data_IF_218370922488
#
_entry.id   IF_218370922488
#
_cell.length_a   1.000
_cell.length_b   1.000
_cell.length_c   1.000
_cell.angle_alpha   90.00
_cell.angle_beta   90.00
_cell.angle_gamma   90.00
#
_symmetry.space_group_name_H-M   'P 1'
#
loop_
_entity.id
_entity.type
_entity.pdbx_description
1 polymer ?
#
# COMPACT_ATOMS: atom_id res chain seq x y z
N UNK A 1 -11.70 -13.71 -17.12
CA UNK A 1 -12.30 -13.82 -16.14
C UNK A 1 -13.27 -12.96 -16.63
N UNK A 2 -14.89 -12.97 -15.86
CA UNK A 2 -15.48 -11.79 -16.19
C UNK A 2 -15.93 -10.76 -15.21
N UNK A 3 -16.74 -10.07 -15.27
CA UNK A 3 -16.90 -8.91 -14.44
C UNK A 3 -17.25 -8.70 -13.19
N UNK A 4 -17.95 -10.14 -12.89
CA UNK A 4 -18.06 -10.70 -11.37
C UNK A 4 -16.76 -10.90 -10.93
N UNK A 5 -16.01 -11.75 -11.15
CA UNK A 5 -15.13 -12.71 -10.83
C UNK A 5 -13.78 -11.23 -10.66
N UNK A 6 -13.66 -10.38 -11.25
CA UNK A 6 -13.34 -9.14 -11.16
C UNK A 6 -13.61 -8.36 -10.00
N UNK A 7 -14.55 -8.23 -9.71
CA UNK A 7 -15.41 -7.26 -8.90
C UNK A 7 -14.95 -8.00 -7.00
N UNK A 8 -15.14 -9.26 -7.36
CA UNK A 8 -15.03 -10.35 -5.95
C UNK A 8 -13.79 -10.10 -5.84
N UNK A 9 -12.49 -10.26 -6.82
CA UNK A 9 -11.07 -10.12 -6.49
C UNK A 9 -10.69 -9.05 -6.08
N UNK A 10 -11.12 -7.66 -6.76
CA UNK A 10 -10.83 -6.61 -6.30
C UNK A 10 -11.46 -5.95 -4.59
N UNK A 11 -12.87 -6.65 -4.21
CA UNK A 11 -12.81 -6.63 -2.82
C UNK A 11 -12.17 -7.25 -1.87
N UNK A 12 -11.47 -8.38 -2.53
CA UNK A 12 -10.79 -9.46 -1.50
C UNK A 12 -9.59 -8.72 -1.17
N UNK A 13 -8.81 -8.11 -2.61
CA UNK A 13 -7.95 -7.08 -2.35
C UNK A 13 -7.82 -6.37 -1.48
N UNK A 14 -8.95 -5.41 -1.72
CA UNK A 14 -9.07 -3.92 -0.23
C UNK A 14 -9.56 -4.30 1.11
N UNK A 15 -10.10 -5.52 1.12
CA UNK A 15 -10.33 -5.97 2.80
C UNK A 15 -9.05 -6.73 3.40
N UNK A 16 -8.41 -7.76 2.05
CA UNK A 16 -7.10 -8.48 3.08
C UNK A 16 -5.58 -7.58 2.70
N UNK A 17 -5.96 -6.32 1.60
CA UNK A 17 -4.66 -5.95 2.03
C UNK A 17 -4.17 -4.83 3.48
N UNK A 18 -5.04 -4.32 4.04
CA UNK A 18 -5.04 -3.69 5.33
C UNK A 18 -4.79 -4.71 6.60
N UNK A 19 -4.99 -5.65 6.33
CA UNK A 19 -5.51 -7.20 7.38
C UNK A 19 -3.91 -8.00 7.14
N UNK A 20 -3.49 -8.14 8.29
CA UNK A 20 -1.88 -8.77 8.44
C UNK A 20 -2.17 -10.28 7.90
N UNK A 21 -2.65 -10.68 6.95
CA UNK A 21 -3.53 -12.17 6.06
C UNK A 21 -2.87 -12.73 5.07
N UNK A 22 -1.98 -11.41 4.57
CA UNK A 22 -1.14 -11.64 2.90
C UNK A 22 -2.07 -11.97 1.46
N UNK A 23 -2.66 -10.56 1.50
CA UNK A 23 -3.69 -10.27 0.17
C UNK A 23 -3.10 -11.53 -0.46
N UNK A 24 -1.73 -11.14 -1.20
CA UNK A 24 -1.66 -11.79 -2.17
C UNK A 24 -1.73 -13.14 -2.47
N UNK A 25 -1.60 -14.02 -0.68
CA UNK A 25 -1.80 -15.64 -1.01
C UNK A 25 -3.77 -15.62 -1.25
N UNK A 26 -4.37 -14.59 -1.17
CA UNK A 26 -5.91 -14.68 -1.37
C UNK A 26 -6.15 -14.71 -2.59
N UNK A 27 -5.70 -13.45 -3.38
CA UNK A 27 -5.49 -13.42 -4.76
C UNK A 27 -4.99 -14.60 -5.74
N UNK A 28 -4.36 -15.62 -5.17
CA UNK A 28 -3.83 -16.89 -5.83
C UNK A 28 -5.04 -17.90 -5.65
N UNK A 29 -5.19 -18.25 -4.13
CA UNK A 29 -6.01 -19.12 -3.35
C UNK A 29 -7.47 -19.24 -4.00
N UNK A 30 -7.98 -17.67 -4.03
CA UNK A 30 -9.20 -17.85 -4.39
C UNK A 30 -9.82 -18.10 -6.00
N UNK A 31 -8.92 -17.93 -7.02
CA UNK A 31 -9.07 -18.38 -8.47
C UNK A 31 -9.06 -19.71 -8.26
N UNK A 32 -8.37 -20.27 -7.93
CA UNK A 32 -7.52 -21.49 -7.72
C UNK A 32 -8.71 -22.38 -6.75
N UNK A 33 -9.17 -21.92 -5.78
CA UNK A 33 -10.66 -23.00 -5.49
C UNK A 33 -11.29 -23.17 -6.26
N UNK A 34 -12.21 -21.74 -7.19
CA UNK A 34 -12.93 -21.68 -7.62
C UNK A 34 -13.11 -21.85 -9.09
N UNK A 35 -11.73 -22.40 -9.54
CA UNK A 35 -11.58 -22.81 -11.19
C UNK A 35 -11.69 -21.70 -12.02
N UNK A 36 -11.20 -20.11 -11.76
CA UNK A 36 -11.51 -19.50 -12.47
C UNK A 36 -9.85 -19.07 -13.02
N UNK A 37 -9.77 -18.62 -14.22
CA UNK A 37 -8.39 -17.82 -14.75
C UNK A 37 -8.08 -16.85 -14.02
N UNK A 38 -6.86 -16.61 -13.89
CA UNK A 38 -6.11 -16.10 -13.30
C UNK A 38 -6.29 -14.70 -14.16
N UNK A 39 -6.42 -13.69 -12.70
CA UNK A 39 -6.90 -12.26 -13.15
C UNK A 39 -5.27 -11.73 -13.91
N UNK A 40 -4.28 -11.90 -14.22
CA UNK A 40 -3.10 -11.81 -14.62
C UNK A 40 -2.39 -10.56 -13.59
N UNK A 41 -1.29 -10.41 -14.22
CA UNK A 41 -0.23 -9.40 -13.68
C UNK A 41 -1.07 -7.79 -13.37
N UNK A 42 -1.21 -7.57 -14.47
CA UNK A 42 -1.84 -6.32 -15.01
C UNK A 42 -2.69 -6.11 -13.60
N UNK A 43 -3.86 -6.91 -13.56
CA UNK A 43 -4.72 -7.09 -12.15
C UNK A 43 -4.67 -6.72 -10.86
N UNK A 44 -3.46 -7.34 -10.61
CA UNK A 44 -2.76 -7.22 -9.46
C UNK A 44 -2.47 -6.19 -9.29
N UNK A 45 -1.64 -6.08 -10.07
CA UNK A 45 -0.60 -4.58 -10.01
C UNK A 45 -1.98 -3.08 -9.84
N UNK A 46 -2.90 -3.21 -10.57
CA UNK A 46 -4.03 -2.25 -10.76
C UNK A 46 -4.76 -2.60 -9.14
N UNK A 47 -4.83 -3.82 -8.70
CA UNK A 47 -5.48 -3.99 -7.41
C UNK A 47 -4.57 -3.12 -5.90
N UNK A 48 -3.29 -3.41 -6.50
CA UNK A 48 -2.26 -2.90 -5.46
C UNK A 48 -2.57 -1.35 -5.01
N UNK A 49 -2.66 -1.03 -6.78
CA UNK A 49 -3.03 0.82 -6.81
C UNK A 49 -4.18 1.21 -6.42
N UNK A 50 -5.63 0.66 -6.56
CA UNK A 50 -6.46 0.64 -5.91
C UNK A 50 -6.20 0.98 -4.62
N UNK A 51 -5.74 -0.19 -3.80
CA UNK A 51 -5.60 0.20 -2.14
C UNK A 51 -4.93 1.11 -1.46
N UNK A 52 -3.39 1.28 -2.28
CA UNK A 52 -2.93 2.15 -1.96
C UNK A 52 -3.53 3.84 -2.06
N UNK A 53 -4.41 4.21 -3.32
CA UNK A 53 -5.23 5.09 -3.37
C UNK A 53 -6.02 4.78 -2.20
N UNK A 54 -6.74 4.16 -2.09
CA UNK A 54 -7.24 3.97 -0.70
C UNK A 54 -6.87 4.41 0.76
N UNK A 55 -5.82 4.28 0.86
CA UNK A 55 -4.95 4.96 2.21
C UNK A 55 -4.54 6.11 2.20
N UNK A 56 -4.03 6.57 0.78
CA UNK A 56 -3.44 7.79 0.78
C UNK A 56 -5.06 8.94 0.80
N UNK A 57 -5.98 8.30 -0.07
CA UNK A 57 -7.27 9.34 0.21
C UNK A 57 -8.16 9.31 1.64
N UNK A 58 -7.72 8.32 2.27
CA UNK A 58 -8.56 8.17 4.07
C UNK A 58 -7.82 9.06 4.55
N UNK A 59 -6.26 9.23 4.58
CA UNK A 59 -5.54 9.64 5.36
C UNK A 59 -4.73 10.92 5.04
N UNK A 60 -5.87 11.77 3.73
CA UNK A 60 -5.15 12.73 3.18
C UNK A 60 -4.91 13.91 3.89
N UNK A 61 -5.08 14.21 4.97
CA UNK A 61 -5.19 15.21 5.88
C UNK A 61 -3.85 15.38 6.38
N UNK A 62 -2.80 13.74 7.00
CA UNK A 62 -2.33 13.29 7.67
C UNK A 62 -0.81 13.39 6.74
N UNK A 63 -1.01 12.63 5.68
CA UNK A 63 -0.31 12.79 4.42
C UNK A 63 0.19 14.09 3.77
N UNK A 64 -0.31 15.00 3.86
CA UNK A 64 -0.30 16.67 3.44
C UNK A 64 0.55 16.94 5.03
N UNK A 65 -0.06 16.61 5.64
CA UNK A 65 0.83 17.05 7.07
C UNK A 65 2.52 16.50 7.31
N UNK A 66 2.15 15.45 6.44
CA UNK A 66 3.75 14.53 6.79
C UNK A 66 4.90 15.01 5.79
N UNK A 67 4.06 15.25 4.62
CA UNK A 67 4.60 16.33 3.55
C UNK A 67 5.58 17.47 3.69
N UNK A 68 4.02 18.59 3.80
CA UNK A 68 4.47 19.39 4.46
C UNK A 68 5.70 19.94 5.35
N UNK A 69 5.35 19.51 6.33
CA UNK A 69 6.18 19.45 7.71
C UNK A 69 7.99 18.95 7.09
N UNK A 70 7.58 17.37 6.85
CA UNK A 70 8.82 17.01 6.35
C UNK A 70 10.19 17.88 5.19
N UNK A 71 9.29 18.68 4.52
CA UNK A 71 9.93 19.48 3.76
C UNK A 71 10.36 20.48 4.18
N UNK A 72 9.68 21.06 5.07
CA UNK A 72 9.74 22.26 5.92
C UNK A 72 11.03 22.55 6.98
N UNK A 73 11.27 20.69 7.65
CA UNK A 73 12.45 20.56 8.53
C UNK A 73 13.63 20.37 8.10
N UNK A 74 14.60 21.11 8.80
CA UNK A 74 16.21 20.96 8.85
C UNK A 74 16.58 20.04 9.07
N UNK A 75 17.49 19.25 8.99
CA UNK A 75 18.16 18.06 9.24
C UNK A 75 18.68 18.08 10.72
N UNK A 76 18.60 19.49 11.55
CA UNK A 76 19.24 19.37 12.87
C UNK A 76 17.68 18.52 13.81
N UNK A 77 18.61 17.22 14.35
CA UNK A 77 17.79 16.82 15.66
C UNK A 77 17.54 17.44 17.10
N UNK A 78 16.34 18.24 16.89
CA UNK A 78 15.55 18.71 18.03
C UNK A 78 14.27 17.40 18.25
N UNK A 79 15.14 16.86 19.67
CA UNK A 79 13.72 15.87 20.42
C UNK A 79 11.97 16.70 20.39
N UNK A 80 11.72 17.83 20.71
CA UNK A 80 10.45 18.47 20.10
C UNK A 80 10.08 18.87 18.82
N UNK A 81 10.73 17.95 17.92
CA UNK A 81 9.92 17.90 16.58
C UNK A 81 10.18 16.88 15.77
N UNK A 82 9.91 15.67 16.55
CA UNK A 82 9.91 14.22 15.70
C UNK A 82 9.00 14.08 15.19
N UNK A 83 7.80 14.91 15.24
CA UNK A 83 6.42 14.78 14.24
C UNK A 83 6.61 14.99 12.70
N UNK A 84 7.68 16.21 12.93
CA UNK A 84 8.14 16.74 11.54
C UNK A 84 9.37 16.01 11.05
N UNK A 85 9.85 15.21 11.26
CA UNK A 85 10.81 13.95 11.05
C UNK A 85 10.43 12.93 10.16
N UNK A 86 9.04 12.79 10.56
CA UNK A 86 8.44 11.19 9.99
C UNK A 86 8.66 11.05 8.40
N UNK A 87 8.23 11.86 7.72
CA UNK A 87 8.46 11.32 6.45
C UNK A 87 10.39 10.97 6.26
N UNK A 88 10.85 11.66 6.89
CA UNK A 88 12.62 11.08 7.02
C UNK A 88 12.58 9.67 6.97
N UNK A 89 12.29 9.46 8.14
CA UNK A 89 12.04 8.04 8.92
C UNK A 89 11.19 7.25 8.16
N UNK A 90 10.48 7.37 7.19
CA UNK A 90 9.12 6.50 6.19
C UNK A 90 10.69 6.30 5.13
N UNK A 91 11.37 7.09 4.61
CA UNK A 91 11.75 7.12 3.77
C UNK A 91 13.35 5.99 3.79
N UNK A 92 13.50 6.54 5.12
CA UNK A 92 15.20 5.61 5.73
C UNK A 92 14.43 4.28 6.00
N UNK A 93 13.49 3.90 6.58
CA UNK A 93 12.92 2.55 6.85
C UNK A 93 12.53 2.25 5.34
N UNK A 94 12.37 2.50 3.70
CA UNK A 94 12.19 2.32 2.94
C UNK A 94 13.06 1.75 2.15
N UNK A 95 14.11 2.10 2.37
CA UNK A 95 15.76 2.21 2.01
C UNK A 95 16.10 0.25 1.73
N UNK A 96 16.00 0.10 2.82
CA UNK A 96 16.01 -1.54 3.23
C UNK A 96 15.12 -2.43 2.17
N UNK A 97 13.67 -1.94 2.02
CA UNK A 97 13.11 -2.68 1.63
C UNK A 97 13.25 -2.58 -0.33
N UNK A 98 13.59 -1.36 -0.29
CA UNK A 98 14.25 -1.00 -2.13
C UNK A 98 15.47 -1.94 -2.12
N UNK A 99 16.81 -2.18 -1.47
CA UNK A 99 17.68 -2.45 -1.90
C UNK A 99 17.86 -3.95 -1.68
N UNK A 100 16.86 -4.80 -0.65
CA UNK A 100 16.74 -6.16 -0.84
C UNK A 100 15.84 -6.36 -2.03
N UNK A 101 15.24 -5.72 -2.06
CA UNK A 101 13.87 -6.24 -3.33
C UNK A 101 14.33 -6.12 -4.65
N UNK A 102 15.61 -5.73 -5.20
CA UNK A 102 15.99 -5.35 -6.55
C UNK A 102 16.90 -6.58 -6.70
#
# INVERSE_FOLDING_TARGET
MDLIQLIIISVVQGVTEFLPVSSSAHLILLPQLMDWEDQGLAIDVAAHLGSLFAVIFYFRKDFRNILINGLKTTFKLNYAEIDNKLLWFIILASIPALVVGF
#
